data_IF_782076709185
#
_entry.id   IF_782076709185
#
_cell.length_a   1.000
_cell.length_b   1.000
_cell.length_c   1.000
_cell.angle_alpha   90.00
_cell.angle_beta   90.00
_cell.angle_gamma   90.00
#
_symmetry.space_group_name_H-M   'P 1'
#
loop_
_entity.id
_entity.type
_entity.pdbx_description
1 polymer ?
#
# COMPACT_ATOMS: atom_id res chain seq x y z
N UNK A 1 -18.86 9.64 -17.26
CA UNK A 1 -18.04 10.32 -16.27
C UNK A 1 -17.64 8.77 -15.88
N UNK A 2 -16.44 8.50 -15.63
CA UNK A 2 -15.62 6.76 -15.23
C UNK A 2 -15.23 6.63 -13.91
N UNK A 3 -16.37 6.33 -13.09
CA UNK A 3 -16.10 6.37 -12.04
C UNK A 3 -14.30 5.62 -11.33
N UNK A 4 -14.03 4.71 -11.85
CA UNK A 4 -12.72 4.21 -11.93
C UNK A 4 -11.28 4.62 -11.48
N UNK A 5 -11.72 5.89 -12.94
CA UNK A 5 -10.17 7.06 -13.08
C UNK A 5 -10.65 7.65 -11.79
N UNK A 6 -11.69 8.00 -11.32
CA UNK A 6 -12.17 9.32 -10.55
C UNK A 6 -11.59 8.56 -8.50
N UNK A 7 -11.57 7.27 -8.56
CA UNK A 7 -11.57 6.41 -7.55
C UNK A 7 -10.19 6.17 -7.10
N UNK A 8 -9.04 6.07 -8.23
CA UNK A 8 -7.45 6.27 -8.72
C UNK A 8 -7.00 7.21 -8.81
N UNK A 9 -7.78 8.47 -9.17
CA UNK A 9 -7.24 9.92 -9.01
C UNK A 9 -7.07 10.54 -7.30
N UNK A 10 -8.46 10.04 -6.68
CA UNK A 10 -8.62 10.96 -4.97
C UNK A 10 -7.24 9.51 -4.75
N UNK A 11 -7.11 7.88 -4.52
CA UNK A 11 -6.29 7.26 -3.90
C UNK A 11 -4.65 7.95 -4.06
N UNK A 12 -4.76 8.24 -5.08
CA UNK A 12 -3.53 8.51 -5.31
C UNK A 12 -3.14 10.07 -4.55
N UNK A 13 -3.83 10.92 -5.03
CA UNK A 13 -4.10 12.38 -4.14
C UNK A 13 -3.91 12.18 -2.75
N UNK A 14 -4.36 11.50 -1.84
CA UNK A 14 -4.03 10.69 -0.86
C UNK A 14 -3.02 10.07 -0.52
N UNK A 15 -2.38 9.21 -1.13
CA UNK A 15 -0.93 8.65 -0.92
C UNK A 15 0.02 9.73 -0.88
N UNK A 16 -0.31 11.00 -1.84
CA UNK A 16 0.86 11.69 -2.06
C UNK A 16 0.41 13.00 -1.74
N UNK A 17 -0.46 13.28 -0.60
CA UNK A 17 -0.43 14.58 0.09
C UNK A 17 0.53 14.61 1.53
N UNK A 18 0.85 15.51 2.04
CA UNK A 18 1.63 15.92 2.55
C UNK A 18 0.64 15.97 3.85
N UNK A 19 0.08 15.47 4.04
CA UNK A 19 -0.59 15.77 5.44
C UNK A 19 -1.96 14.93 5.50
N UNK A 20 -2.71 15.29 6.55
CA UNK A 20 -4.35 14.77 6.60
C UNK A 20 -5.16 15.82 5.72
N UNK A 21 -5.63 15.04 4.70
CA UNK A 21 -6.33 15.64 3.53
C UNK A 21 -7.53 14.37 3.92
N UNK A 22 -9.12 15.36 3.85
CA UNK A 22 -10.05 14.81 4.06
C UNK A 22 -10.55 13.91 2.79
N UNK A 23 -10.81 12.83 2.59
CA UNK A 23 -11.25 11.89 1.64
C UNK A 23 -12.50 12.03 0.57
N UNK A 24 -12.30 12.64 -0.58
CA UNK A 24 -13.12 12.94 -1.26
C UNK A 24 -13.88 12.20 -2.29
N UNK A 25 -14.79 11.27 -1.39
CA UNK A 25 -15.02 10.08 -2.31
C UNK A 25 -15.79 10.20 -3.65
N UNK A 26 -16.11 9.95 -4.75
CA UNK A 26 -17.10 10.17 -6.05
C UNK A 26 -18.26 9.40 -5.61
N UNK A 27 -19.21 10.96 -6.14
CA UNK A 27 -21.01 9.79 -5.74
C UNK A 27 -20.76 8.20 -6.50
N UNK A 28 -21.22 7.33 -5.61
CA UNK A 28 -21.49 5.90 -6.44
C UNK A 28 -20.03 5.40 -5.93
N UNK A 29 -19.15 5.56 -5.20
CA UNK A 29 -17.65 5.33 -5.02
C UNK A 29 -17.16 4.59 -4.18
N UNK A 30 -18.81 4.99 -2.34
CA UNK A 30 -18.51 4.77 -1.07
C UNK A 30 -18.50 3.55 -0.77
N UNK A 31 -18.94 2.31 -1.30
CA UNK A 31 -18.69 0.93 -1.40
C UNK A 31 -17.51 0.58 -1.82
N UNK A 32 -17.32 1.02 -3.02
CA UNK A 32 -15.70 0.31 -3.48
C UNK A 32 -14.67 0.77 -2.25
N UNK A 33 -14.62 2.02 -1.98
CA UNK A 33 -13.78 2.59 -1.18
C UNK A 33 -13.67 1.96 0.09
N UNK A 34 -15.06 1.56 0.86
CA UNK A 34 -15.01 0.65 1.60
C UNK A 34 -14.26 -0.59 1.54
N UNK A 35 -14.73 -1.14 0.68
CA UNK A 35 -14.35 -2.69 -0.10
C UNK A 35 -13.06 -2.71 -0.01
N UNK A 36 -12.42 -1.90 -0.91
CA UNK A 36 -11.32 -1.25 -1.17
C UNK A 36 -9.97 -1.34 0.28
N UNK A 37 -10.47 -0.46 1.34
CA UNK A 37 -9.97 -0.48 2.43
C UNK A 37 -9.99 -1.59 3.23
N UNK A 38 -10.96 -2.06 3.47
CA UNK A 38 -10.75 -3.79 3.74
C UNK A 38 -10.07 -4.93 3.58
N UNK A 39 -9.85 -4.54 2.30
CA UNK A 39 -9.17 -5.54 1.74
C UNK A 39 -8.06 -5.07 1.88
N UNK A 40 -7.00 -4.02 1.78
CA UNK A 40 -5.79 -3.23 1.64
C UNK A 40 -5.34 -3.45 3.07
N UNK A 41 -6.36 -3.42 4.39
CA UNK A 41 -5.65 -4.10 5.56
C UNK A 41 -5.19 -5.75 5.88
N UNK A 42 -6.05 -6.51 5.06
CA UNK A 42 -5.49 -8.13 5.11
C UNK A 42 -4.70 -8.22 3.94
N UNK A 43 -4.17 -7.11 3.12
CA UNK A 43 -3.40 -7.43 2.19
C UNK A 43 -2.23 -8.11 2.90
N UNK A 44 -1.13 -9.19 2.00
CA UNK A 44 -0.11 -9.64 2.82
C UNK A 44 0.99 -8.91 2.35
N UNK A 45 1.92 -8.69 3.29
CA UNK A 45 3.53 -8.01 2.87
C UNK A 45 4.59 -8.84 2.67
N UNK A 46 5.32 -8.96 1.26
CA UNK A 46 6.28 -9.18 1.18
C UNK A 46 7.55 -8.83 1.96
N UNK A 47 9.08 -9.33 1.08
CA UNK A 47 10.27 -8.75 1.89
C UNK A 47 10.28 -7.53 0.52
N UNK A 48 9.73 -7.58 -0.39
CA UNK A 48 9.91 -6.59 -1.53
C UNK A 48 8.65 -5.75 -1.50
N UNK A 49 7.83 -5.96 -0.16
CA UNK A 49 7.12 -4.83 0.22
C UNK A 49 5.35 -5.60 -0.50
N UNK A 50 4.53 -4.54 -0.20
CA UNK A 50 2.94 -4.77 -0.11
C UNK A 50 3.04 -5.66 -1.82
N UNK A 51 2.11 -6.58 -1.63
CA UNK A 51 1.42 -7.94 -2.18
C UNK A 51 0.07 -7.67 -3.41
N UNK A 52 -0.01 -7.59 -4.25
CA UNK A 52 -1.18 -7.36 -4.89
C UNK A 52 -2.40 -7.64 -4.15
N UNK A 53 -3.75 -7.31 -4.39
CA UNK A 53 -5.15 -7.65 -3.70
C UNK A 53 -4.84 -8.94 -5.01
N UNK A 54 -5.46 -10.39 -4.87
CA UNK A 54 -5.67 -11.42 -5.68
C UNK A 54 -6.99 -11.59 -5.58
N UNK A 55 -7.52 -11.90 -6.48
CA UNK A 55 -9.00 -12.23 -7.01
C UNK A 55 -9.43 -13.34 -5.72
N UNK A 56 -8.97 -14.27 -5.62
CA UNK A 56 -8.84 -15.28 -4.26
C UNK A 56 -9.31 -14.38 -2.88
N UNK A 57 -8.77 -13.39 -3.00
CA UNK A 57 -9.32 -12.52 -1.63
C UNK A 57 -10.31 -11.60 -1.94
N UNK A 58 -10.84 -11.31 -3.05
CA UNK A 58 -12.00 -10.43 -3.34
C UNK A 58 -13.44 -11.53 -3.00
N UNK A 59 -12.97 -12.44 -4.21
CA UNK A 59 -13.99 -14.03 -3.62
C UNK A 59 -14.22 -14.02 -2.62
N UNK A 60 -13.19 -13.99 -1.53
CA UNK A 60 -13.68 -14.65 -0.04
C UNK A 60 -13.96 -13.51 0.65
N UNK A 61 -13.22 -12.28 0.38
CA UNK A 61 -14.02 -11.33 1.64
C UNK A 61 -16.10 -11.08 0.78
N UNK A 62 -16.03 -11.54 -0.76
CA UNK A 62 -17.39 -11.17 -1.00
C UNK A 62 -17.89 -12.40 -0.46
N UNK A 63 -17.90 -13.51 -0.27
CA UNK A 63 -18.22 -14.81 0.41
C UNK A 63 -18.77 -14.54 1.71
N UNK A 64 -17.96 -14.30 2.88
CA UNK A 64 -17.60 -13.86 3.99
C UNK A 64 -18.54 -12.84 4.39
N UNK A 65 -18.47 -12.04 3.90
CA UNK A 65 -19.72 -10.95 3.88
C UNK A 65 -20.89 -10.42 3.00
N UNK A 66 -20.99 -11.65 2.17
CA UNK A 66 -22.53 -11.89 1.61
C UNK A 66 -22.58 -10.78 0.30
N UNK A 67 -21.47 -10.28 0.08
CA UNK A 67 -21.52 -8.86 -0.94
C UNK A 67 -21.74 -9.60 -2.04
N UNK A 68 -22.82 -8.31 -2.80
CA UNK A 68 -22.89 -8.66 -4.21
C UNK A 68 -21.57 -8.09 -5.29
N UNK A 69 -20.59 -8.52 -5.11
CA UNK A 69 -19.32 -7.91 -5.88
C UNK A 69 -19.43 -8.56 -7.23
N UNK A 70 -20.28 -7.68 -7.94
CA UNK A 70 -19.91 -8.05 -9.49
C UNK A 70 -18.73 -7.86 -10.44
N UNK A 71 -18.48 -8.48 -11.82
CA UNK A 71 -16.95 -8.40 -12.21
C UNK A 71 -16.64 -6.82 -12.38
N UNK A 72 -17.64 -5.53 -12.73
CA UNK A 72 -17.11 -4.50 -12.78
C UNK A 72 -17.05 -3.36 -11.52
N UNK A 73 -17.07 -4.12 -10.01
CA UNK A 73 -16.50 -3.89 -9.16
C UNK A 73 -14.80 -4.61 -8.78
N UNK A 74 -15.04 -5.54 -8.95
CA UNK A 74 -13.73 -6.22 -9.22
C UNK A 74 -12.42 -5.64 -10.29
N UNK A 75 -12.85 -5.32 -11.28
CA UNK A 75 -12.17 -4.67 -12.32
C UNK A 75 -11.94 -3.27 -11.38
N UNK A 76 -12.73 -2.26 -10.82
CA UNK A 76 -12.69 -1.14 -9.95
C UNK A 76 -11.57 -1.12 -8.76
N UNK A 77 -11.72 -2.48 -8.05
CA UNK A 77 -10.98 -2.58 -7.20
C UNK A 77 -9.61 -2.99 -7.46
N UNK A 78 -9.30 -3.79 -9.05
CA UNK A 78 -7.97 -4.25 -9.20
C UNK A 78 -7.23 -2.79 -9.90
N UNK A 79 -8.05 -1.95 -10.03
CA UNK A 79 -7.36 -0.79 -11.06
C UNK A 79 -7.17 0.29 -9.70
N UNK A 80 -7.58 0.03 -8.36
CA UNK A 80 -7.41 1.08 -7.19
C UNK A 80 -5.87 0.36 -6.45
N UNK A 81 -5.94 -0.76 -6.58
CA UNK A 81 -5.35 -1.57 -5.54
C UNK A 81 -3.61 -1.21 -6.67
N UNK A 82 -3.68 -1.38 -8.24
CA UNK A 82 -2.55 -0.90 -8.94
C UNK A 82 -2.37 0.37 -9.08
N UNK A 83 -2.68 1.32 -8.77
CA UNK A 83 -2.55 2.33 -8.51
C UNK A 83 -1.75 2.91 -7.09
N UNK A 84 -2.29 1.88 -6.01
CA UNK A 84 -1.61 2.03 -4.66
C UNK A 84 -0.17 1.54 -5.00
N UNK A 85 -0.06 0.41 -5.66
CA UNK A 85 1.08 -0.60 -5.76
C UNK A 85 2.16 0.52 -6.36
N UNK A 86 1.48 0.96 -7.72
CA UNK A 86 2.61 2.18 -8.89
C UNK A 86 3.27 3.17 -7.93
N UNK A 87 2.14 3.60 -6.85
CA UNK A 87 2.44 5.05 -5.75
C UNK A 87 3.55 4.67 -5.18
N UNK A 88 3.76 3.64 -4.30
CA UNK A 88 4.50 2.70 -3.06
C UNK A 88 5.62 2.78 -3.87
N UNK A 89 5.77 1.66 -4.93
CA UNK A 89 7.23 1.27 -5.62
C UNK A 89 7.75 2.16 -6.03
N UNK A 90 6.71 3.28 -6.34
CA UNK A 90 7.75 4.65 -7.14
C UNK A 90 8.65 5.37 -6.04
N UNK A 91 8.39 5.46 -4.69
CA UNK A 91 8.76 6.10 -3.61
C UNK A 91 9.75 4.78 -3.24
N UNK A 92 10.08 3.52 -3.27
CA UNK A 92 10.75 3.20 -2.95
C UNK A 92 12.08 3.47 -3.81
N UNK A 93 13.17 3.26 -3.39
CA UNK A 93 14.39 3.81 -4.22
C UNK A 93 15.08 2.36 -4.95
N UNK A 94 14.76 2.49 -6.18
CA UNK A 94 14.51 1.19 -7.12
C UNK A 94 16.72 1.72 -7.51
N UNK A 95 17.13 0.76 -7.13
CA UNK A 95 18.32 0.12 -7.67
C UNK A 95 18.53 0.31 -9.19
N UNK A 96 19.60 1.07 -10.23
CA UNK A 96 19.56 0.59 -11.65
C UNK A 96 19.76 -1.12 -11.38
N UNK A 97 19.38 -1.62 -12.61
CA UNK A 97 19.27 -2.73 -12.60
C UNK A 97 20.45 -3.79 -12.94
N UNK A 98 20.45 -4.78 -12.07
CA UNK A 98 21.73 -5.77 -11.83
C UNK A 98 22.71 -4.98 -10.35
N UNK A 99 22.37 -3.86 -9.93
CA UNK A 99 22.90 -3.63 -8.30
C UNK A 99 22.01 -4.00 -7.45
N UNK A 100 22.61 -4.64 -6.40
CA UNK A 100 21.72 -5.12 -5.32
C UNK A 100 21.65 -3.84 -4.56
N UNK A 101 20.17 -2.81 -4.22
CA UNK A 101 20.23 -2.20 -3.34
C UNK A 101 21.08 -2.44 -2.18
N UNK A 102 22.06 -1.55 -1.84
CA UNK A 102 22.47 -1.44 -0.39
C UNK A 102 21.54 -1.13 0.57
N UNK A 103 21.34 -1.90 1.76
CA UNK A 103 20.59 -1.86 3.03
C UNK A 103 20.78 -0.88 3.08
N UNK A 104 19.92 0.36 3.86
CA UNK A 104 20.00 1.72 4.44
C UNK A 104 21.14 2.35 5.36
N UNK A 105 22.15 2.77 4.83
CA UNK A 105 23.42 2.84 5.71
C UNK A 105 22.73 3.66 7.10
N UNK A 106 23.19 3.55 8.27
CA UNK A 106 22.50 4.34 9.35
C UNK A 106 23.67 5.23 9.06
N UNK A 107 23.24 6.44 9.17
CA UNK A 107 24.16 7.80 9.45
C UNK A 107 24.52 8.53 10.87
N UNK A 108 24.23 7.48 11.72
CA UNK A 108 24.75 7.48 12.63
C UNK A 108 25.96 6.80 13.27
N UNK A 109 27.09 7.39 13.32
CA UNK A 109 28.46 7.57 13.64
C UNK A 109 28.33 6.28 14.76
N UNK A 110 29.06 4.66 13.91
CA UNK A 110 29.33 3.99 15.56
C UNK A 110 30.38 4.10 16.47
N UNK A 111 29.90 4.75 17.29
CA UNK A 111 31.06 5.42 18.49
C UNK A 111 30.53 3.92 19.39
N UNK A 112 32.15 3.73 20.06
CA UNK A 112 32.11 2.84 21.25
C UNK A 112 30.82 2.88 22.08
N UNK A 113 30.65 3.93 22.56
CA UNK A 113 29.29 4.48 23.26
C UNK A 113 28.29 3.73 22.93
N UNK A 114 28.12 3.83 21.72
CA UNK A 114 26.42 3.56 21.18
C UNK A 114 26.99 2.18 21.13
N UNK A 115 28.02 1.01 20.93
CA UNK A 115 27.87 -0.14 20.77
C UNK A 115 27.71 -0.29 22.62
N UNK A 116 28.26 -0.12 23.31
CA UNK A 116 28.51 -0.52 24.64
C UNK A 116 26.77 -0.29 25.43
N UNK A 117 26.11 0.55 24.91
CA UNK A 117 24.04 0.94 25.04
C UNK A 117 24.02 0.05 24.46
N UNK A 118 24.09 -0.65 23.07
CA UNK A 118 22.96 -1.29 22.58
C UNK A 118 23.32 -2.70 23.12
N UNK A 119 24.74 -3.08 23.07
CA UNK A 119 24.92 -4.28 23.31
C UNK A 119 25.42 -4.78 25.07
N UNK A 120 25.35 -3.66 25.97
CA UNK A 120 25.33 -4.06 27.02
C UNK A 120 27.13 -3.66 27.20
N UNK A 121 27.74 -3.33 27.48
CA UNK A 121 28.78 -2.36 28.13
C UNK A 121 29.02 -3.10 29.61
N UNK A 122 29.72 -4.34 30.00
CA UNK A 122 29.96 -4.96 30.93
C UNK A 122 30.35 -3.70 31.76
N UNK A 123 30.24 -3.63 32.99
CA UNK A 123 31.11 -3.18 33.97
C UNK A 123 32.20 -3.50 34.11
#
# INVERSE_FOLDING_TARGET
MNLQKLLCAELKRQLEGKGVAMVAIPAGGELLWKWFMALHKTRQAGMNGPQPITYAEIAAYSRIYSLPIEPRHVAILVAMDQAYLETVYKKQPQAPEGVKVLPPVSKAPLTAGLFDAQFGGAK
#
